data_IF_470770558219
#
_entry.id   IF_470770558219
#
_cell.length_a   1.000
_cell.length_b   1.000
_cell.length_c   1.000
_cell.angle_alpha   90.00
_cell.angle_beta   90.00
_cell.angle_gamma   90.00
#
_symmetry.space_group_name_H-M   'P 1'
#
loop_
_entity.id
_entity.type
_entity.pdbx_description
1 polymer ?
#
# COMPACT_ATOMS: atom_id res chain seq x y z
N UNK A 1 10.62 -15.43 4.91
CA UNK A 1 9.30 -16.16 5.37
C UNK A 1 9.60 -15.75 6.80
N UNK A 2 8.78 -14.62 7.11
CA UNK A 2 8.36 -13.86 8.20
C UNK A 2 7.46 -15.11 9.13
N UNK A 3 8.09 -15.49 10.47
CA UNK A 3 7.49 -16.58 11.30
C UNK A 3 6.54 -14.76 12.19
N UNK A 4 5.10 -15.00 12.01
CA UNK A 4 4.33 -14.28 12.93
C UNK A 4 4.03 -14.92 13.54
N UNK A 5 5.11 -15.33 15.36
CA UNK A 5 4.96 -15.68 16.60
C UNK A 5 3.99 -14.63 17.01
N UNK A 6 2.64 -15.63 17.30
CA UNK A 6 1.91 -14.92 18.75
C UNK A 6 2.41 -15.01 19.96
N UNK A 7 2.66 -13.65 20.43
CA UNK A 7 3.71 -13.94 22.31
C UNK A 7 2.42 -14.01 23.22
N UNK A 8 0.85 -13.97 22.82
CA UNK A 8 0.38 -13.72 23.77
C UNK A 8 -0.23 -15.58 24.85
N UNK A 9 -1.33 -15.63 25.31
CA UNK A 9 -1.82 -16.98 25.35
C UNK A 9 -2.89 -17.50 24.97
N UNK A 10 -3.47 -18.23 24.23
CA UNK A 10 -4.56 -18.61 23.22
C UNK A 10 -5.92 -18.00 23.91
N UNK A 11 -6.37 -18.43 25.18
CA UNK A 11 -7.13 -17.22 25.77
C UNK A 11 -7.53 -16.00 25.51
N UNK A 12 -6.50 -15.18 25.44
CA UNK A 12 -6.15 -13.80 25.25
C UNK A 12 -6.71 -13.56 23.65
N UNK A 13 -6.08 -14.46 22.38
CA UNK A 13 -6.35 -14.54 21.60
C UNK A 13 -7.89 -14.66 20.76
N UNK A 14 -8.95 -15.59 21.65
CA UNK A 14 -10.33 -15.53 21.58
C UNK A 14 -10.93 -14.86 21.89
N UNK A 15 -10.47 -13.97 23.47
CA UNK A 15 -11.21 -12.70 23.77
C UNK A 15 -10.66 -11.55 22.89
N UNK A 16 -9.78 -11.14 22.23
CA UNK A 16 -9.69 -10.60 21.80
C UNK A 16 -10.43 -10.61 20.36
N UNK A 17 -10.59 -11.95 19.64
CA UNK A 17 -11.31 -12.16 18.52
C UNK A 17 -12.71 -12.10 18.48
N UNK A 18 -13.30 -12.41 20.39
CA UNK A 18 -14.76 -11.84 20.60
C UNK A 18 -14.75 -10.71 20.21
N UNK A 19 -14.04 -9.21 21.15
CA UNK A 19 -14.24 -7.91 21.26
C UNK A 19 -14.27 -7.03 19.79
N UNK A 20 -13.47 -8.01 18.70
CA UNK A 20 -13.21 -7.14 17.38
C UNK A 20 -14.25 -7.76 16.77
N UNK A 21 -15.45 -8.68 16.87
CA UNK A 21 -16.45 -9.17 15.86
C UNK A 21 -15.81 -9.38 14.81
N UNK A 22 -15.15 -10.66 14.84
CA UNK A 22 -14.06 -11.06 13.53
C UNK A 22 -14.98 -12.03 13.05
N UNK A 23 -14.99 -12.33 12.38
CA UNK A 23 -16.03 -13.31 11.07
C UNK A 23 -15.20 -14.54 10.91
N UNK A 24 -14.87 -15.36 11.74
CA UNK A 24 -14.16 -16.78 11.35
C UNK A 24 -14.72 -17.59 10.00
N UNK A 25 -15.64 -17.28 9.76
CA UNK A 25 -16.49 -18.45 8.45
C UNK A 25 -15.49 -17.99 7.36
N UNK A 26 -14.75 -16.87 7.13
CA UNK A 26 -13.69 -16.37 6.06
C UNK A 26 -12.45 -17.53 6.08
N UNK A 27 -12.33 -17.94 6.89
CA UNK A 27 -10.79 -18.98 7.19
C UNK A 27 -11.29 -20.57 7.70
N UNK A 28 -10.41 -21.41 7.07
CA UNK A 28 -10.91 -23.10 6.80
C UNK A 28 -9.22 -23.44 7.42
N UNK A 29 -9.23 -25.02 8.60
CA UNK A 29 -8.36 -25.70 9.00
C UNK A 29 -8.83 -27.12 8.39
N UNK A 30 -7.89 -27.58 7.81
CA UNK A 30 -7.86 -28.49 6.65
C UNK A 30 -6.55 -29.66 7.19
N UNK A 31 -7.34 -30.63 8.14
CA UNK A 31 -6.21 -31.59 8.58
C UNK A 31 -5.32 -31.99 7.56
N UNK A 32 -3.88 -32.32 7.26
CA UNK A 32 -3.09 -33.06 6.44
C UNK A 32 -2.76 -34.37 6.49
N UNK A 33 -2.75 -35.13 5.48
CA UNK A 33 -2.57 -36.44 5.66
C UNK A 33 -1.08 -36.94 6.49
N UNK A 34 0.11 -35.68 6.64
CA UNK A 34 1.49 -36.27 7.73
C UNK A 34 1.09 -36.01 8.68
N UNK A 35 0.11 -35.63 9.33
CA UNK A 35 -0.19 -35.19 10.63
C UNK A 35 -0.54 -34.01 10.91
N UNK A 36 0.00 -32.75 9.95
CA UNK A 36 0.29 -31.47 9.85
C UNK A 36 -1.45 -30.63 10.10
N UNK A 37 -1.82 -29.54 9.91
CA UNK A 37 -2.95 -28.93 9.54
C UNK A 37 -2.63 -27.82 8.55
N UNK A 38 -3.42 -27.30 8.25
CA UNK A 38 -3.06 -26.60 6.67
C UNK A 38 -4.55 -24.96 7.43
N UNK A 39 -3.63 -23.88 7.51
CA UNK A 39 -4.78 -22.94 7.90
C UNK A 39 -5.03 -21.88 6.83
N UNK A 40 -6.47 -22.05 5.74
CA UNK A 40 -6.19 -20.93 4.63
C UNK A 40 -7.41 -19.84 4.79
N UNK A 41 -6.82 -18.40 4.34
CA UNK A 41 -7.89 -17.88 4.93
C UNK A 41 -8.47 -17.21 2.95
N UNK A 42 -9.98 -16.89 3.33
CA UNK A 42 -10.26 -16.05 1.96
C UNK A 42 -9.82 -14.92 1.51
N UNK A 43 -9.55 -14.53 0.18
CA UNK A 43 -9.23 -13.42 -0.17
C UNK A 43 -9.86 -12.19 0.55
N UNK A 44 -8.72 -11.15 0.51
CA UNK A 44 -9.61 -9.70 1.26
C UNK A 44 -10.55 -9.32 0.28
N UNK A 45 -11.79 -8.80 0.76
CA UNK A 45 -12.71 -7.64 0.00
C UNK A 45 -12.09 -6.74 -0.11
N UNK A 46 -11.25 -5.92 0.20
CA UNK A 46 -10.41 -4.65 -0.55
C UNK A 46 -9.25 -4.57 -0.45
N UNK A 47 -8.47 -3.92 -1.23
CA UNK A 47 -7.05 -4.22 -1.53
C UNK A 47 -6.40 -3.88 -0.04
N UNK A 48 -5.87 -4.51 1.02
CA UNK A 48 -5.27 -4.31 2.32
C UNK A 48 -3.70 -4.18 1.91
N UNK A 49 -3.03 -4.02 0.83
CA UNK A 49 -1.13 -4.50 0.64
C UNK A 49 -0.82 -2.97 1.57
N UNK A 50 -1.53 -1.75 1.61
CA UNK A 50 -1.10 -0.44 2.63
C UNK A 50 -1.13 -1.05 3.75
N UNK A 51 -1.61 -1.96 5.04
CA UNK A 51 -2.17 -2.08 6.05
C UNK A 51 -1.24 -3.54 6.57
N UNK A 52 -1.53 -4.30 5.25
CA UNK A 52 -0.86 -5.44 5.48
C UNK A 52 -0.59 -6.22 4.40
N UNK A 53 1.09 -5.63 3.91
CA UNK A 53 1.54 -6.31 2.84
C UNK A 53 1.77 -7.41 2.56
N UNK A 54 2.07 -8.20 3.25
CA UNK A 54 1.72 -9.88 3.65
C UNK A 54 0.73 -10.67 4.01
N UNK A 55 -0.21 -10.59 3.28
CA UNK A 55 -1.54 -11.12 3.97
C UNK A 55 -0.90 -12.62 3.42
N UNK A 56 -1.64 -13.21 5.00
CA UNK A 56 -1.47 -14.78 4.63
C UNK A 56 -2.44 -15.27 3.78
N UNK A 57 -1.79 -16.33 2.41
CA UNK A 57 -3.27 -17.08 1.73
C UNK A 57 -3.42 -18.43 3.03
N UNK A 58 -2.14 -19.06 3.47
CA UNK A 58 -2.33 -20.50 3.40
C UNK A 58 -0.72 -20.83 4.63
N UNK A 59 -1.13 -21.04 5.59
CA UNK A 59 -0.09 -21.35 6.90
C UNK A 59 -0.34 -22.68 6.70
N UNK A 60 0.73 -23.43 6.87
CA UNK A 60 0.71 -25.17 7.72
C UNK A 60 1.75 -25.35 8.92
N UNK A 61 0.97 -25.59 9.44
CA UNK A 61 0.97 -25.52 11.33
C UNK A 61 1.16 -27.42 11.54
N UNK A 62 2.18 -27.38 12.73
CA UNK A 62 2.23 -29.15 12.97
C UNK A 62 1.08 -29.21 14.27
N UNK A 63 0.74 -28.41 15.00
CA UNK A 63 0.16 -28.71 16.25
C UNK A 63 -1.72 -28.02 16.25
N UNK A 64 -2.23 -28.61 16.63
CA UNK A 64 -3.65 -27.65 16.70
C UNK A 64 -4.06 -26.67 17.18
N UNK A 65 -2.88 -26.53 18.52
CA UNK A 65 -2.90 -25.54 19.45
C UNK A 65 -2.54 -24.14 18.55
N UNK A 66 -1.24 -24.83 17.73
CA UNK A 66 -1.14 -23.40 16.36
C UNK A 66 -1.94 -23.59 15.06
N UNK A 67 -2.74 -24.41 15.05
CA UNK A 67 -3.67 -24.04 13.79
C UNK A 67 -4.71 -22.85 14.37
N UNK A 68 -5.10 -23.25 15.50
CA UNK A 68 -6.15 -22.16 16.44
C UNK A 68 -5.73 -20.64 16.28
N UNK A 69 -4.05 -20.64 16.70
CA UNK A 69 -3.48 -19.26 16.97
C UNK A 69 -3.34 -18.79 15.82
N UNK A 70 -2.75 -19.62 14.73
CA UNK A 70 -2.62 -19.30 13.42
C UNK A 70 -3.74 -18.64 12.38
N UNK A 71 -5.07 -18.65 13.05
CA UNK A 71 -6.41 -19.12 12.63
C UNK A 71 -7.06 -17.86 13.32
N UNK A 72 -6.66 -17.55 14.34
CA UNK A 72 -7.04 -16.15 14.81
C UNK A 72 -6.41 -15.37 14.82
N UNK A 73 -5.31 -15.14 14.70
CA UNK A 73 -4.43 -14.23 14.71
C UNK A 73 -4.46 -13.85 13.49
N UNK A 74 -4.60 -14.42 11.91
CA UNK A 74 -5.07 -14.12 11.23
C UNK A 74 -5.52 -13.64 10.22
N UNK A 75 -7.16 -14.34 10.61
CA UNK A 75 -8.48 -13.30 10.72
C UNK A 75 -8.50 -11.76 11.34
N UNK A 76 -7.80 -11.98 12.68
CA UNK A 76 -8.11 -10.46 13.38
C UNK A 76 -7.39 -9.42 12.74
N UNK A 77 -5.92 -9.79 12.04
CA UNK A 77 -5.16 -9.01 11.13
C UNK A 77 -5.99 -8.46 9.74
N UNK A 78 -6.12 -10.03 9.07
CA UNK A 78 -7.17 -9.45 7.90
C UNK A 78 -8.32 -8.86 7.90
N UNK A 79 -9.13 -8.99 8.81
CA UNK A 79 -10.40 -7.76 8.81
C UNK A 79 -10.03 -6.85 9.50
N UNK A 80 -9.08 -6.28 10.38
CA UNK A 80 -8.85 -5.26 10.95
C UNK A 80 -8.40 -4.44 9.63
N UNK A 81 -7.26 -4.99 8.55
CA UNK A 81 -6.63 -4.55 8.19
C UNK A 81 -7.61 -3.53 6.89
N UNK A 82 -8.87 -4.61 6.75
CA UNK A 82 -10.01 -4.24 5.69
C UNK A 82 -11.07 -3.39 6.39
N UNK A 83 -10.66 -3.06 7.29
CA UNK A 83 -11.81 -1.93 8.25
C UNK A 83 -11.03 -0.48 8.08
N UNK A 84 -9.59 -0.63 8.40
CA UNK A 84 -8.79 0.46 7.88
C UNK A 84 -8.56 0.53 6.71
N UNK A 85 -8.42 -0.23 5.66
CA UNK A 85 -8.26 0.52 4.43
C UNK A 85 -10.04 1.48 3.76
N UNK A 86 -11.12 0.39 3.96
CA UNK A 86 -12.49 1.14 3.72
C UNK A 86 -12.60 2.31 4.48
N UNK A 87 -12.35 2.47 5.36
CA UNK A 87 -12.42 3.43 6.57
C UNK A 87 -11.43 4.60 6.58
N UNK A 88 -10.22 4.03 6.09
CA UNK A 88 -9.17 5.51 5.83
C UNK A 88 -9.16 6.74 5.30
N UNK A 89 -8.87 7.94 6.11
CA UNK A 89 -9.44 9.07 5.92
C UNK A 89 -10.84 9.38 6.35
N UNK A 90 -11.35 8.76 7.15
CA UNK A 90 -12.79 9.23 7.94
C UNK A 90 -12.60 9.91 9.02
N UNK A 91 -12.66 11.29 8.89
CA UNK A 91 -12.18 12.16 10.84
C UNK A 91 -13.55 11.75 11.54
N UNK A 92 -12.72 12.35 12.81
CA UNK A 92 -14.06 12.01 14.05
C UNK A 92 -14.29 10.70 14.22
N UNK A 93 -13.81 9.56 13.78
CA UNK A 93 -13.63 8.07 14.39
C UNK A 93 -12.50 7.94 15.35
N UNK A 94 -12.57 6.91 15.91
CA UNK A 94 -11.32 6.47 16.63
C UNK A 94 -11.13 4.89 16.21
N UNK A 95 -9.62 5.10 16.68
CA UNK A 95 -8.78 3.64 15.90
C UNK A 95 -9.17 2.66 16.51
N UNK A 96 -9.85 2.66 17.93
CA UNK A 96 -11.04 1.31 18.37
C UNK A 96 -12.20 1.14 17.97
N UNK A 97 -13.17 1.80 17.73
CA UNK A 97 -14.41 2.18 16.53
C UNK A 97 -13.91 1.08 15.24
N UNK A 98 -12.97 1.53 14.36
CA UNK A 98 -12.84 1.41 13.72
C UNK A 98 -12.23 0.06 13.39
N UNK A 99 -11.46 -0.41 14.25
CA UNK A 99 -11.11 -1.94 14.76
C UNK A 99 -11.90 -2.94 15.23
N UNK A 100 -13.33 -2.67 15.86
CA UNK A 100 -13.94 -3.18 16.27
C UNK A 100 -15.50 -3.48 15.62
N UNK A 101 -15.76 -2.29 14.89
CA UNK A 101 -17.18 -2.35 14.12
C UNK A 101 -16.93 -2.63 12.68
N UNK A 102 -17.42 -3.95 12.50
CA UNK A 102 -17.92 -4.68 11.05
C UNK A 102 -18.29 -3.92 10.08
N UNK A 103 -17.68 -4.48 8.98
CA UNK A 103 -17.58 -3.20 7.97
C UNK A 103 -19.45 -3.38 7.48
N UNK A 104 -19.95 -2.21 6.80
CA UNK A 104 -21.32 -2.54 6.09
C UNK A 104 -21.38 -2.26 5.02
N UNK A 105 -22.57 -3.18 4.14
CA UNK A 105 -22.72 -3.08 2.94
C UNK A 105 -22.31 -1.35 2.23
N UNK A 106 -23.02 -0.42 2.71
CA UNK A 106 -22.72 0.89 2.65
C UNK A 106 -22.29 1.33 2.55
N UNK A 107 -20.77 0.99 3.41
CA UNK A 107 -19.74 2.10 3.98
C UNK A 107 -18.76 0.67 2.28
N UNK A 108 -18.74 -0.51 1.83
CA UNK A 108 -18.33 -0.87 0.82
C UNK A 108 -19.11 -0.03 -0.09
N UNK A 109 -19.92 0.30 -0.66
CA UNK A 109 -20.67 0.80 -1.56
C UNK A 109 -19.63 1.91 -1.78
N UNK A 110 -19.89 3.01 -0.55
CA UNK A 110 -19.03 4.57 -0.58
C UNK A 110 -17.26 4.31 -0.92
N UNK A 111 -16.94 3.13 -0.70
CA UNK A 111 -15.31 2.81 -0.75
C UNK A 111 -15.14 2.57 -2.19
N UNK A 112 -16.08 1.37 -2.97
CA UNK A 112 -15.92 1.18 -3.99
C UNK A 112 -15.98 3.03 -5.12
N UNK A 113 -17.47 3.39 -5.04
CA UNK A 113 -17.94 4.74 -5.66
C UNK A 113 -16.36 5.71 -5.18
N UNK A 114 -15.41 5.83 -4.16
CA UNK A 114 -14.08 6.49 -4.00
C UNK A 114 -13.34 6.36 -4.68
N UNK A 115 -12.79 4.97 -4.89
CA UNK A 115 -11.67 4.35 -5.69
C UNK A 115 -11.99 4.59 -7.30
N UNK A 116 -13.67 4.46 -7.80
CA UNK A 116 -13.69 5.22 -9.34
C UNK A 116 -13.32 6.17 -9.70
N UNK A 117 -14.02 7.15 -8.64
CA UNK A 117 -13.70 8.88 -8.68
C UNK A 117 -12.16 8.89 -8.95
N UNK A 118 -11.26 8.53 -7.69
CA UNK A 118 -10.13 8.75 -7.68
C UNK A 118 -9.43 7.97 -8.73
N UNK A 119 -9.82 7.17 -9.61
CA UNK A 119 -9.18 6.65 -10.74
C UNK A 119 -9.99 7.93 -12.12
N UNK A 120 -10.82 8.12 -12.22
CA UNK A 120 -11.19 9.08 -13.05
C UNK A 120 -10.44 10.16 -12.43
N UNK A 121 -10.40 10.91 -11.78
CA UNK A 121 -9.19 11.86 -10.95
C UNK A 121 -7.75 11.94 -11.94
N UNK A 122 -7.34 10.50 -11.25
CA UNK A 122 -5.91 10.48 -11.92
C UNK A 122 -5.59 10.31 -13.44
N UNK A 123 -7.11 9.77 -14.14
CA UNK A 123 -6.79 10.10 -15.49
C UNK A 123 -6.78 11.92 -15.93
N UNK A 124 -7.70 12.43 -15.58
CA UNK A 124 -7.74 13.98 -15.84
C UNK A 124 -6.71 14.55 -15.60
N UNK A 125 -6.15 14.24 -14.28
CA UNK A 125 -4.81 14.83 -14.07
C UNK A 125 -3.43 14.25 -15.37
N UNK A 126 -3.32 13.21 -15.53
CA UNK A 126 -2.63 12.90 -16.70
C UNK A 126 -2.57 13.34 -18.10
N UNK A 127 -4.21 13.72 -18.30
CA UNK A 127 -4.56 14.35 -19.68
C UNK A 127 -4.02 16.38 -19.56
N UNK A 128 -4.26 16.18 -18.34
CA UNK A 128 -3.88 17.73 -18.43
C UNK A 128 -2.40 18.35 -18.36
N UNK A 129 -1.60 16.98 -17.48
CA UNK A 129 -0.06 17.29 -17.58
C UNK A 129 0.43 17.40 -18.85
N UNK A 130 -0.45 16.34 -19.77
CA UNK A 130 -0.12 16.13 -21.06
C UNK A 130 -0.13 17.00 -22.01
N UNK A 131 -1.38 17.96 -21.73
CA UNK A 131 -1.39 19.27 -22.33
C UNK A 131 -1.14 20.64 -22.11
N UNK A 132 -0.48 20.27 -21.24
CA UNK A 132 0.62 21.60 -20.61
C UNK A 132 1.74 21.32 -20.94
N UNK A 133 2.08 19.87 -21.24
CA UNK A 133 3.60 19.73 -21.84
C UNK A 133 3.52 20.02 -23.04
N UNK A 134 2.58 19.52 -23.99
CA UNK A 134 2.30 19.94 -25.35
C UNK A 134 1.96 21.41 -25.68
N UNK A 135 1.33 22.34 -25.03
CA UNK A 135 1.60 23.64 -24.76
C UNK A 135 3.31 24.10 -24.35
N UNK A 136 3.40 23.80 -23.74
CA UNK A 136 5.14 24.24 -23.25
C UNK A 136 5.82 24.13 -24.45
N UNK A 137 5.88 22.82 -25.05
CA UNK A 137 6.65 22.50 -26.28
C UNK A 137 5.93 23.56 -27.30
N UNK A 138 4.80 23.58 -27.68
CA UNK A 138 4.48 24.56 -28.58
C UNK A 138 5.04 26.77 -28.75
N UNK A 139 4.96 26.31 -26.76
CA UNK A 139 5.25 27.96 -26.76
C UNK A 139 6.77 28.11 -26.77
N UNK A 140 7.74 26.87 -26.55
CA UNK A 140 8.95 26.73 -26.70
C UNK A 140 9.42 27.02 -28.30
N UNK A 141 8.81 26.20 -28.75
CA UNK A 141 8.89 26.34 -30.62
C UNK A 141 9.15 27.96 -30.78
N UNK A 142 7.74 28.55 -30.57
CA UNK A 142 7.85 29.95 -30.97
C UNK A 142 8.67 30.81 -30.33
N UNK A 143 9.19 30.74 -29.13
CA UNK A 143 10.29 31.26 -28.37
C UNK A 143 11.80 30.97 -29.17
N UNK A 144 11.58 30.13 -29.27
CA UNK A 144 12.72 29.85 -30.45
C UNK A 144 12.77 30.38 -31.57
N UNK A 145 11.98 30.25 -32.35
CA UNK A 145 11.32 31.11 -33.54
C UNK A 145 12.05 32.25 -33.10
N UNK A 146 11.17 33.16 -32.49
CA UNK A 146 11.01 34.32 -32.00
C UNK A 146 13.09 34.92 -31.92
N UNK A 147 13.83 34.23 -30.84
CA UNK A 147 14.86 34.12 -30.42
C UNK A 147 15.55 34.14 -31.65
N UNK A 148 16.05 33.12 -33.06
CA UNK A 148 16.40 33.07 -33.71
C UNK A 148 16.37 34.05 -35.28
N UNK A 149 14.90 34.68 -34.89
CA UNK A 149 14.27 35.82 -35.56
C UNK A 149 15.29 37.07 -35.34
N UNK A 150 15.63 37.39 -34.04
CA UNK A 150 15.95 38.54 -33.45
C UNK A 150 17.46 38.58 -33.40
N UNK A 151 18.03 37.17 -33.24
CA UNK A 151 19.80 36.81 -32.89
C UNK A 151 20.26 36.00 -34.36
N UNK A 152 19.59 36.41 -35.39
CA UNK A 152 20.64 35.42 -36.52
C UNK A 152 22.39 35.19 -36.29
N UNK A 153 22.48 33.86 -36.36
CA UNK A 153 23.01 33.16 -36.72
C UNK A 153 24.00 32.65 -35.19
N UNK A 154 23.63 32.94 -34.09
CA UNK A 154 23.75 32.95 -32.79
C UNK A 154 23.05 32.18 -32.21
N UNK A 155 21.51 31.40 -32.35
CA UNK A 155 20.95 30.55 -31.51
C UNK A 155 21.62 29.05 -32.57
N UNK A 156 21.85 28.01 -31.29
CA UNK A 156 22.37 26.78 -32.19
C UNK A 156 21.39 26.40 -32.69
N UNK A 157 21.37 24.95 -33.60
CA UNK A 157 20.09 24.46 -33.86
C UNK A 157 20.12 23.41 -32.99
N UNK A 158 18.73 22.67 -32.42
CA UNK A 158 18.52 22.33 -31.35
C UNK A 158 19.09 20.70 -31.72
N UNK A 159 20.05 20.05 -30.41
CA UNK A 159 20.55 18.36 -30.89
C UNK A 159 19.74 17.81 -30.88
N UNK A 160 19.86 16.54 -31.76
CA UNK A 160 18.96 15.51 -31.35
C UNK A 160 19.14 15.23 -29.95
N UNK A 161 18.42 14.43 -29.66
CA UNK A 161 18.41 14.12 -28.08
C UNK A 161 18.95 12.30 -28.07
N UNK A 162 20.22 12.64 -28.09
CA UNK A 162 21.09 11.45 -27.90
C UNK A 162 20.74 10.42 -26.50
N UNK A 163 20.47 9.51 -26.96
CA UNK A 163 20.14 8.82 -25.57
C UNK A 163 21.02 9.40 -23.85
N UNK A 164 20.47 9.42 -22.50
CA UNK A 164 21.18 10.05 -21.46
C UNK A 164 22.51 9.22 -21.32
N UNK A 165 23.45 9.01 -21.91
CA UNK A 165 24.32 8.57 -21.11
C UNK A 165 24.19 8.92 -19.49
N UNK A 166 24.21 7.59 -19.02
CA UNK A 166 24.51 7.54 -17.47
C UNK A 166 25.60 8.66 -16.81
N UNK A 167 24.89 9.59 -15.94
CA UNK A 167 25.58 10.48 -15.08
C UNK A 167 26.70 9.71 -14.16
N UNK A 168 28.08 10.24 -14.00
CA UNK A 168 28.62 9.71 -13.49
C UNK A 168 28.06 10.24 -12.03
N UNK A 169 28.19 9.31 -11.17
CA UNK A 169 27.92 9.74 -9.22
C UNK A 169 28.77 10.52 -8.74
N UNK A 170 28.69 11.57 -8.45
CA UNK A 170 29.49 12.26 -7.28
C UNK A 170 29.65 11.70 -6.32
N UNK A 171 30.73 11.87 -6.11
CA UNK A 171 30.75 11.18 -4.54
C UNK A 171 30.20 12.03 -3.46
N UNK A 172 29.54 10.66 -2.82
CA UNK A 172 28.88 10.85 -1.36
C UNK A 172 29.66 11.34 -0.42
N UNK A 173 29.82 12.98 -0.27
CA UNK A 173 30.71 13.25 1.03
C UNK A 173 29.99 12.44 1.93
N UNK A 174 30.69 11.25 2.69
CA UNK A 174 30.28 10.40 4.20
C UNK A 174 30.34 11.55 4.97
N UNK A 175 29.35 12.15 5.16
CA UNK A 175 29.54 12.93 6.92
C UNK A 175 29.18 11.90 8.06
N UNK A 176 30.02 11.78 8.67
CA UNK A 176 30.69 11.19 9.85
C UNK A 176 30.20 11.47 10.87
N UNK A 177 29.04 10.69 11.72
CA UNK A 177 28.54 11.18 12.87
C UNK A 177 29.16 11.87 13.87
N UNK A 178 29.57 13.08 14.23
CA UNK A 178 30.50 13.24 15.15
C UNK A 178 29.58 12.85 16.55
N UNK A 179 30.54 12.39 17.46
CA UNK A 179 30.01 11.57 18.80
C UNK A 179 30.33 13.33 19.91
N UNK A 180 29.59 13.80 19.91
CA UNK A 180 29.58 14.65 21.28
C UNK A 180 28.11 14.44 22.41
N UNK A 181 28.83 14.42 23.44
CA UNK A 181 29.87 13.90 23.96
C UNK A 181 29.07 13.18 25.59
N UNK A 182 29.82 11.86 25.93
CA UNK A 182 30.09 11.52 27.45
C UNK A 182 30.71 12.81 28.44
N UNK A 183 29.98 13.28 29.03
CA UNK A 183 30.28 13.71 30.31
C UNK A 183 29.03 13.72 31.26
#
# INVERSE_FOLDING_TARGET
MSTHQFTGTLDQLREEVDLHNVDLTRCRITPLSDGGFAVAFDAPVVPIDKFLPDAPDSIVVKSVLQAEATMLSGALKLQIAERQAVRNGSVGRDSMWVRRTPISAEELDAYRARQREAALQRKIAAELVQAVEERQAEANKVAAAELAARYPGSVAEPRKASKPKPVPSLPSVAVKPSARGAK
#
